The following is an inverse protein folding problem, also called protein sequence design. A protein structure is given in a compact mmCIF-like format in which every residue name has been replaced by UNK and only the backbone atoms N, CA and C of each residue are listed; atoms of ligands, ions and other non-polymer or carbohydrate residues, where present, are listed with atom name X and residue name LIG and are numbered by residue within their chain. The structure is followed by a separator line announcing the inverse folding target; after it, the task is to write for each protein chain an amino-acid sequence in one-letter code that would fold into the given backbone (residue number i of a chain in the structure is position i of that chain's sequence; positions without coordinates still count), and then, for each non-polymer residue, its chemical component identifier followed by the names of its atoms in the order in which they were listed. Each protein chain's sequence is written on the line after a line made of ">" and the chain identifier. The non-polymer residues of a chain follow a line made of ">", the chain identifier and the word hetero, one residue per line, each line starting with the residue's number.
data_IF_291061859424
#
_entry.id   IF_291061859424
#
_cell.length_a   1.000
_cell.length_b   1.000
_cell.length_c   1.000
_cell.angle_alpha   90.00
_cell.angle_beta   90.00
_cell.angle_gamma   90.00
#
_symmetry.space_group_name_H-M   'P 1'
#
loop_
_entity.id
_entity.type
_entity.pdbx_description
1 polymer ?
#
# COMPACT_ATOMS: atom_id res chain seq x y z
N UNK A 1 -4.94 -8.85 -2.81
CA UNK A 1 -3.67 -8.93 -2.01
C UNK A 1 -2.65 -8.58 -2.33
N UNK A 2 -2.50 -9.79 -3.20
CA UNK A 2 -0.89 -10.40 -3.55
C UNK A 2 -0.99 -8.64 -5.35
N UNK A 3 -1.96 -8.81 -5.84
CA UNK A 3 -1.60 -6.88 -6.43
C UNK A 3 -1.44 -6.04 -5.72
N UNK A 4 -1.52 -5.90 -4.61
CA UNK A 4 -1.76 -4.67 -3.94
C UNK A 4 -0.46 -4.41 -3.13
N UNK A 5 0.57 -5.78 -2.68
CA UNK A 5 1.91 -5.57 -2.41
C UNK A 5 2.71 -5.24 -3.48
N UNK A 6 2.61 -6.21 -4.67
CA UNK A 6 3.39 -6.44 -5.92
C UNK A 6 3.23 -4.77 -6.28
N UNK A 7 2.15 -4.10 -6.26
CA UNK A 7 2.15 -2.57 -6.57
C UNK A 7 2.80 -1.30 -5.61
N UNK A 8 3.28 -1.87 -4.41
CA UNK A 8 3.93 -1.23 -2.99
C UNK A 8 5.38 -1.31 -3.24
N UNK A 9 5.77 -2.49 -4.03
CA UNK A 9 6.90 -3.52 -3.77
C UNK A 9 7.52 -2.55 -5.24
N UNK A 10 7.00 -2.39 -6.27
CA UNK A 10 7.51 -1.26 -7.48
C UNK A 10 7.11 0.06 -7.45
N UNK A 11 6.55 0.67 -6.65
CA UNK A 11 6.45 2.07 -5.84
C UNK A 11 7.92 1.96 -4.88
N UNK A 12 7.97 1.08 -4.36
CA UNK A 12 9.20 1.64 -3.66
C UNK A 12 10.68 0.63 -4.00
N UNK A 13 10.33 0.39 -5.41
CA UNK A 13 11.83 -0.01 -5.68
C UNK A 13 12.33 -1.24 -5.05
N UNK A 14 11.65 -2.00 -4.37
CA UNK A 14 11.77 -3.08 -4.09
C UNK A 14 11.41 -4.47 -5.16
N UNK A 15 10.24 -4.72 -6.22
CA UNK A 15 10.12 -5.39 -6.93
C UNK A 15 11.31 -6.23 -7.45
N UNK A 16 11.66 -7.55 -6.95
CA UNK A 16 12.61 -8.13 -7.70
C UNK A 16 12.00 -8.53 -9.27
N UNK A 17 11.00 -8.38 -9.78
CA UNK A 17 10.91 -9.17 -11.45
C UNK A 17 11.61 -8.45 -12.03
N UNK A 18 12.52 -9.29 -12.52
CA UNK A 18 13.00 -8.55 -13.53
C UNK A 18 12.87 -9.14 -15.10
N UNK A 19 11.71 -10.11 -15.35
CA UNK A 19 10.86 -10.29 -16.90
C UNK A 19 12.04 -10.80 -17.87
N UNK A 20 11.25 -10.84 -19.41
CA UNK A 20 11.90 -11.08 -20.32
C UNK A 20 12.25 -9.66 -20.59
N UNK A 21 13.59 -9.78 -21.65
CA UNK A 21 13.78 -8.50 -22.08
C UNK A 21 13.39 -7.49 -22.33
N UNK A 22 12.25 -7.58 -22.57
CA UNK A 22 11.09 -6.52 -23.04
C UNK A 22 10.13 -5.96 -22.03
N UNK A 23 9.90 -6.84 -20.91
CA UNK A 23 9.64 -6.53 -19.63
C UNK A 23 10.27 -5.93 -19.26
N UNK A 24 11.88 -6.09 -18.88
CA UNK A 24 13.24 -5.43 -18.36
C UNK A 24 12.98 -4.01 -18.67
N UNK A 25 13.13 -3.77 -20.67
CA UNK A 25 12.96 -2.59 -20.87
C UNK A 25 12.00 -1.33 -20.27
N UNK A 26 10.88 -2.11 -20.54
CA UNK A 26 9.43 -1.28 -19.81
C UNK A 26 9.37 -1.07 -18.51
N UNK A 27 10.42 -1.59 -17.80
CA UNK A 27 10.42 -1.35 -16.30
C UNK A 27 11.65 -0.39 -15.84
N UNK A 28 13.14 -0.60 -16.20
CA UNK A 28 13.46 0.69 -16.94
C UNK A 28 12.99 2.16 -16.89
N UNK A 29 12.30 1.68 -18.01
CA UNK A 29 11.08 3.33 -18.34
C UNK A 29 10.48 3.40 -16.97
N UNK A 30 9.76 2.50 -16.57
CA UNK A 30 9.02 3.02 -15.42
C UNK A 30 9.65 3.27 -14.03
N UNK A 31 10.71 2.59 -13.73
CA UNK A 31 11.62 3.24 -12.50
C UNK A 31 12.34 4.85 -12.89
N UNK A 32 12.71 5.13 -14.15
CA UNK A 32 12.95 6.28 -14.64
C UNK A 32 11.89 7.34 -14.20
N UNK A 33 10.34 7.08 -14.78
CA UNK A 33 9.22 7.73 -14.78
C UNK A 33 9.02 8.07 -13.07
N UNK A 34 9.33 6.73 -12.19
CA UNK A 34 8.69 6.91 -10.68
C UNK A 34 9.76 7.85 -10.48
N UNK A 35 11.43 7.78 -10.62
CA UNK A 35 12.79 8.59 -10.13
C UNK A 35 12.45 10.16 -10.27
N UNK A 36 11.89 10.48 -11.81
CA UNK A 36 11.73 11.71 -11.54
C UNK A 36 10.24 12.29 -11.02
N UNK A 37 9.43 11.81 -10.67
CA UNK A 37 8.10 11.86 -10.12
C UNK A 37 8.36 12.11 -8.28
N UNK A 38 9.84 11.17 -8.06
CA UNK A 38 9.83 11.44 -6.47
C UNK A 38 10.89 12.36 -6.40
N UNK A 39 11.50 12.77 -7.96
CA UNK A 39 12.54 13.86 -7.64
C UNK A 39 11.80 15.21 -7.12
N UNK A 40 11.13 15.43 -8.33
CA UNK A 40 9.77 16.45 -8.16
C UNK A 40 9.22 17.02 -6.75
N UNK A 41 8.98 15.81 -6.05
CA UNK A 41 8.26 15.39 -5.20
C UNK A 41 9.16 15.97 -3.78
N UNK A 42 10.68 15.67 -3.89
CA UNK A 42 11.62 15.61 -2.87
C UNK A 42 11.96 17.20 -2.97
N UNK A 43 11.79 17.92 -4.30
CA UNK A 43 12.56 18.94 -4.09
C UNK A 43 11.43 20.05 -3.94
N UNK A 44 10.03 20.21 -4.17
CA UNK A 44 8.72 20.78 -3.73
C UNK A 44 8.65 20.66 -1.86
N UNK A 45 9.29 19.28 -1.40
CA UNK A 45 9.15 19.05 -0.13
C UNK A 45 10.48 20.06 0.31
N UNK A 46 11.64 19.98 -0.07
CA UNK A 46 12.62 21.19 0.00
C UNK A 46 12.08 22.41 -0.18
N UNK A 47 11.44 22.90 -1.07
CA UNK A 47 10.90 24.43 -1.53
C UNK A 47 10.18 25.17 0.14
N UNK A 48 9.18 23.97 0.49
CA UNK A 48 7.58 24.17 1.53
C UNK A 48 7.94 23.68 2.31
N UNK A 49 8.89 22.85 2.62
CA UNK A 49 9.02 22.31 3.92
C UNK A 49 9.97 23.15 5.29
N UNK A 50 9.62 22.26 6.15
CA UNK A 50 10.76 23.01 7.42
C UNK A 50 11.90 22.39 7.67
N UNK A 51 12.52 22.62 8.29
CA UNK A 51 14.12 22.31 8.34
C UNK A 51 14.52 20.94 8.33
N UNK A 52 15.12 20.19 7.85
CA UNK A 52 15.61 18.67 7.83
C UNK A 52 14.85 17.98 7.21
N UNK A 53 13.72 18.10 6.21
CA UNK A 53 13.46 17.28 5.16
C UNK A 53 14.56 17.28 4.10
N UNK A 54 15.77 17.93 3.77
CA UNK A 54 16.75 17.54 3.26
C UNK A 54 17.97 16.15 3.55
N UNK A 55 17.88 16.43 5.19
CA UNK A 55 19.01 15.59 5.88
C UNK A 55 17.84 14.27 5.98
N UNK A 56 16.73 14.25 5.97
CA UNK A 56 15.48 12.67 6.17
C UNK A 56 15.30 12.15 4.94
N UNK A 57 15.40 13.22 3.87
CA UNK A 57 15.61 11.95 2.62
C UNK A 57 17.09 12.11 1.85
N UNK A 58 18.02 12.32 2.48
CA UNK A 58 19.00 12.10 1.61
C UNK A 58 19.31 11.40 0.73
N UNK A 59 19.66 10.88 -0.37
CA UNK A 59 19.59 10.04 -1.09
C UNK A 59 20.85 10.15 -2.18
N UNK A 60 22.19 10.23 -1.69
CA UNK A 60 23.21 10.45 -2.92
C UNK A 60 22.64 9.45 -3.97
N UNK A 61 22.26 8.74 -4.30
CA UNK A 61 22.17 7.81 -5.91
C UNK A 61 20.59 8.13 -5.96
N UNK A 62 19.66 8.93 -5.14
CA UNK A 62 18.41 9.74 -6.02
C UNK A 62 17.63 8.87 -6.29
N UNK A 63 17.61 7.50 -5.90
CA UNK A 63 16.55 6.52 -5.79
C UNK A 63 15.36 6.92 -4.97
N UNK A 64 15.60 8.03 -3.99
CA UNK A 64 14.32 8.23 -3.02
C UNK A 64 13.87 7.34 -1.96
N UNK A 65 14.11 5.90 -1.65
CA UNK A 65 13.80 4.88 -1.16
C UNK A 65 13.33 5.03 -0.14
N UNK A 66 13.09 5.96 0.75
CA UNK A 66 13.25 6.30 2.19
C UNK A 66 11.68 7.23 1.61
N UNK A 67 11.62 8.37 1.02
CA UNK A 67 10.82 8.91 0.44
C UNK A 67 9.14 8.14 0.28
N UNK A 68 9.71 7.45 -0.66
CA UNK A 68 8.76 6.19 -1.53
C UNK A 68 8.14 5.21 -0.58
N UNK A 69 9.26 5.05 0.54
CA UNK A 69 8.40 3.87 1.77
C UNK A 69 7.33 5.20 2.58
N UNK A 70 8.10 5.78 2.98
CA UNK A 70 6.76 7.33 4.17
C UNK A 70 5.64 7.50 2.99
N UNK A 71 5.93 7.66 1.74
CA UNK A 71 4.90 7.81 0.71
C UNK A 71 3.89 7.02 1.09
N UNK A 72 4.36 5.56 0.39
CA UNK A 72 3.63 4.44 0.55
C UNK A 72 2.77 4.04 1.89
N UNK A 73 3.23 4.32 3.29
CA UNK A 73 2.81 4.16 4.36
C UNK A 73 2.14 5.54 4.19
N UNK A 74 1.45 6.46 3.58
CA UNK A 74 1.12 7.49 3.85
C UNK A 74 -0.86 7.12 2.53
N UNK A 75 -0.27 6.57 1.59
CA UNK A 75 -1.13 6.36 0.97
C UNK A 75 -1.76 5.11 0.49
N UNK A 76 -1.04 3.89 1.31
CA UNK A 76 -1.24 2.53 0.99
C UNK A 76 -3.48 2.31 1.46
N UNK A 77 -3.53 3.20 2.20
CA UNK A 77 -5.46 2.96 2.50
C UNK A 77 -6.20 3.60 1.37
N UNK A 78 -5.77 4.61 0.32
CA UNK A 78 -6.46 4.87 -0.69
C UNK A 78 -6.04 4.02 -1.92
N UNK A 79 -5.12 3.67 -2.04
CA UNK A 79 -4.54 3.20 -3.10
C UNK A 79 -5.57 1.71 -2.85
N UNK A 80 -5.39 1.08 -1.06
CA UNK A 80 -6.48 -0.17 -1.01
C UNK A 80 -7.77 -0.05 -1.47
N UNK A 81 -8.38 1.40 -1.32
CA UNK A 81 -9.84 2.45 -2.01
C UNK A 81 -9.71 1.69 -3.06
N UNK A 82 -8.38 2.25 -3.71
CA UNK A 82 -8.83 1.94 -5.48
C UNK A 82 -9.24 0.86 -5.78
N UNK A 83 -8.07 -0.36 -5.65
CA UNK A 83 -8.08 -1.77 -6.30
C UNK A 83 -9.51 -2.32 -5.36
N UNK A 84 -10.05 -1.53 -4.67
CA UNK A 84 -11.11 -2.55 -3.96
C UNK A 84 -12.49 -1.88 -4.29
N UNK A 85 -12.52 -0.95 -5.95
CA UNK A 85 -13.24 -0.09 -5.83
C UNK A 85 -14.79 -1.02 -6.72
N UNK A 86 -14.03 -2.15 -7.24
CA UNK A 86 -14.82 -3.04 -7.78
C UNK A 86 -15.58 -3.74 -7.46
N UNK A 87 -14.80 -4.03 -6.23
CA UNK A 87 -15.09 -5.37 -5.24
C UNK A 87 -16.84 -5.58 -5.05
N UNK A 88 -17.29 -6.52 -4.93
CA UNK A 88 -18.73 -6.77 -4.46
C UNK A 88 -19.09 -6.53 -2.96
N UNK A 89 -20.26 -6.22 -2.47
CA UNK A 89 -20.20 -6.42 -1.09
C UNK A 89 -19.85 -7.60 -0.20
N UNK A 90 -20.39 -8.89 -1.06
CA UNK A 90 -20.03 -10.29 -0.52
C UNK A 90 -18.63 -10.17 -0.36
N UNK A 91 -17.92 -9.70 -1.59
CA UNK A 91 -16.43 -9.84 -1.62
C UNK A 91 -15.67 -9.83 -0.34
N UNK A 92 -14.95 -10.88 0.31
CA UNK A 92 -14.35 -10.71 1.57
C UNK A 92 -12.89 -11.06 1.22
N UNK A 93 -11.76 -10.30 2.06
CA UNK A 93 -10.45 -10.44 1.84
C UNK A 93 -9.94 -12.00 2.41
N UNK A 94 -10.57 -12.84 3.79
CA UNK A 94 -10.26 -13.66 4.26
C UNK A 94 -11.08 -14.80 3.79
N UNK A 95 -10.81 -15.89 3.13
CA UNK A 95 -11.88 -17.10 3.21
C UNK A 95 -12.52 -17.21 4.30
N UNK A 96 -13.49 -17.50 4.50
CA UNK A 96 -13.97 -18.49 5.72
C UNK A 96 -13.00 -20.18 5.58
N UNK A 97 -12.20 -19.98 6.58
CA UNK A 97 -11.81 -21.40 7.17
C UNK A 97 -12.48 -22.11 7.89
N UNK A 98 -12.08 -23.54 7.70
CA UNK A 98 -13.43 -24.47 8.19
C UNK A 98 -13.44 -24.56 9.54
N UNK A 99 -14.78 -23.89 9.98
CA UNK A 99 -15.38 -23.51 11.56
C UNK A 99 -15.30 -24.47 12.05
N UNK A 100 -15.48 -25.19 13.10
CA UNK A 100 -16.11 -26.18 14.11
C UNK A 100 -17.36 -25.25 14.43
N UNK A 101 -17.09 -23.98 14.16
CA UNK A 101 -18.35 -23.35 15.45
C UNK A 101 -19.67 -23.66 14.16
N UNK A 102 -20.81 -24.35 14.69
CA UNK A 102 -21.89 -24.28 13.58
C UNK A 102 -22.78 -22.63 13.41
N UNK A 103 -22.43 -21.92 14.53
CA UNK A 103 -22.69 -20.60 14.30
C UNK A 103 -22.83 -19.59 13.37
N UNK A 104 -21.42 -20.03 12.54
CA UNK A 104 -21.13 -19.08 11.72
C UNK A 104 -20.37 -17.82 12.35
N UNK A 105 -20.30 -17.67 13.05
CA UNK A 105 -19.50 -16.38 13.94
C UNK A 105 -18.21 -16.18 13.91
N UNK A 106 -17.30 -17.50 12.70
CA UNK A 106 -15.98 -17.55 12.60
C UNK A 106 -15.37 -15.85 12.16
N UNK A 107 -14.45 -15.45 12.78
CA UNK A 107 -13.75 -14.18 12.71
C UNK A 107 -14.32 -13.20 12.25
N UNK A 108 -13.28 -11.92 12.47
CA UNK A 108 -13.48 -10.20 12.20
C UNK A 108 -12.94 -10.08 10.41
N UNK A 109 -14.11 -10.69 9.41
CA UNK A 109 -14.08 -10.39 8.18
C UNK A 109 -14.63 -8.65 7.92
N UNK A 110 -12.87 -8.85 7.32
CA UNK A 110 -13.19 -7.44 6.10
C UNK A 110 -14.41 -7.46 5.03
N UNK A 111 -15.88 -6.75 5.53
CA UNK A 111 -16.85 -7.47 4.97
C UNK A 111 -17.23 -5.75 4.06
N UNK A 112 -17.65 -5.99 2.84
CA UNK A 112 -18.14 -4.81 2.58
C UNK A 112 -17.00 -4.45 1.30
N UNK A 113 -16.78 -5.01 0.48
CA UNK A 113 -15.59 -4.93 -0.69
C UNK A 113 -14.05 -4.97 -0.15
N UNK A 114 -14.12 -6.45 0.59
CA UNK A 114 -12.49 -6.19 1.38
C UNK A 114 -12.09 -5.30 2.09
N UNK A 115 -12.91 -4.25 2.57
CA UNK A 115 -12.69 -3.27 3.40
C UNK A 115 -12.62 -3.24 4.84
N UNK A 116 -12.20 -2.56 5.91
CA UNK A 116 -12.87 -2.52 7.37
C UNK A 116 -12.89 -1.15 7.46
N UNK A 117 -14.17 -0.95 8.19
CA UNK A 117 -14.84 -0.02 8.47
C UNK A 117 -13.78 0.71 10.11
N UNK A 118 -13.63 2.05 9.67
CA UNK A 118 -12.56 2.30 11.15
C UNK A 118 -13.28 2.37 12.42
N UNK A 119 -14.47 2.17 12.87
CA UNK A 119 -15.38 2.21 13.57
C UNK A 119 -15.19 0.32 14.35
N UNK A 120 -15.54 -0.37 13.41
CA UNK A 120 -15.21 -1.63 14.06
C UNK A 120 -13.84 -2.33 13.97
N UNK A 121 -12.89 -1.46 13.78
CA UNK A 121 -11.09 -2.14 13.73
C UNK A 121 -10.72 -0.88 15.05
N UNK A 122 -11.56 -0.39 15.31
CA UNK A 122 -10.95 -0.02 17.06
C UNK A 122 -11.87 0.17 17.80
N UNK A 123 -12.08 -0.76 18.45
CA UNK A 123 -13.01 -1.06 19.93
C UNK A 123 -11.82 -0.23 20.92
N UNK A 124 -11.74 1.01 20.96
CA UNK A 124 -11.43 2.11 21.87
C UNK A 124 -11.20 3.05 21.64
N UNK A 125 -11.61 3.68 20.83
CA UNK A 125 -11.55 5.18 20.46
C UNK A 125 -12.48 5.84 19.68
N UNK A 126 -13.69 6.67 20.38
CA UNK A 126 -14.76 6.93 19.80
C UNK A 126 -14.61 8.22 18.14
N UNK A 127 -14.03 7.66 17.37
CA UNK A 127 -14.15 8.37 15.94
C UNK A 127 -15.13 8.23 15.07
N UNK A 128 -16.09 9.08 14.83
CA UNK A 128 -17.37 9.14 14.17
C UNK A 128 -17.06 8.61 12.56
N UNK A 129 -17.79 7.16 12.49
CA UNK A 129 -17.49 6.81 10.63
C UNK A 129 -17.27 7.85 10.10
N UNK A 130 -16.29 7.86 9.00
CA UNK A 130 -15.74 8.83 7.98
C UNK A 130 -15.57 7.54 7.37
N UNK A 131 -14.94 7.69 5.55
CA UNK A 131 -14.59 6.97 4.46
C UNK A 131 -13.01 6.92 5.00
N UNK A 132 -12.98 5.69 5.99
CA UNK A 132 -11.70 5.66 5.79
C UNK A 132 -11.50 3.72 6.08
N UNK A 133 -10.92 3.39 4.80
CA UNK A 133 -10.90 1.89 4.66
C UNK A 133 -9.47 1.70 5.20
N UNK A 134 -10.00 0.56 6.29
CA UNK A 134 -8.05 0.07 6.88
C UNK A 134 -8.19 -0.98 5.81
N UNK A 135 -6.64 -1.20 5.41
CA UNK A 135 -5.94 -1.74 4.91
C UNK A 135 -5.90 -3.40 5.67
N UNK A 136 -6.67 -4.37 5.24
CA UNK A 136 -6.94 -5.34 5.85
C UNK A 136 -5.86 -6.47 5.82
N UNK A 137 -4.50 -6.24 5.21
CA UNK A 137 -3.16 -6.83 4.69
C UNK A 137 -2.11 -6.40 5.03
N UNK A 138 -1.01 -6.75 5.37
CA UNK A 138 0.56 -6.55 6.04
C UNK A 138 1.39 -6.78 4.85
N UNK A 139 0.68 -7.97 3.46
CA UNK A 139 1.71 -8.22 2.42
C UNK A 139 2.31 -7.49 1.60
N UNK A 140 2.36 -5.90 1.94
CA UNK A 140 2.92 -4.80 1.31
C UNK A 140 4.51 -4.65 2.43
N UNK A 141 4.64 -5.82 3.55
CA UNK A 141 5.46 -5.55 4.28
C UNK A 141 6.22 -6.83 4.41
N UNK A 142 5.62 -7.78 3.64
CA UNK A 142 6.24 -9.40 4.08
C UNK A 142 7.41 -9.39 2.33
N UNK A 143 8.62 -9.53 2.32
CA UNK A 143 9.39 -9.58 0.99
C UNK A 143 8.63 -10.70 0.59
N UNK A 144 8.81 -10.24 -0.70
CA UNK A 144 7.32 -10.74 -2.32
C UNK A 144 8.40 -12.32 -2.27
N UNK A 145 9.85 -13.01 -2.19
CA UNK A 145 9.74 -14.21 -1.76
C UNK A 145 9.18 -15.14 -1.10
N UNK A 146 8.42 -15.00 -0.07
CA UNK A 146 7.89 -16.20 0.91
C UNK A 146 6.78 -16.35 0.50
#
# INVERSE_FOLDING_TARGET
>A
ARSFADIGDIVRGKDPFYGNTQESARREDLEKNLKEIFGNIYEELIKNGRNGVKDHYNDAKKNFYRLREDWWNANRAKVWEAITCKAEQNDKYFRDACSDSGDNRGFSQAQKQCRCDKEKAIKGSGGKAGDVSIVPTYFDYVPQYL
#
